data_IF_841688087369
#
_entry.id   IF_841688087369
#
_cell.length_a   1.000
_cell.length_b   1.000
_cell.length_c   1.000
_cell.angle_alpha   90.00
_cell.angle_beta   90.00
_cell.angle_gamma   90.00
#
_symmetry.space_group_name_H-M   'P 1'
#
loop_
_entity.id
_entity.type
_entity.pdbx_description
1 polymer ?
#
# COMPACT_ATOMS: atom_id res chain seq x y z
N UNK A 1 -21.40 27.78 28.66
CA UNK A 1 -19.88 27.86 27.42
C UNK A 1 -20.77 27.09 26.24
N UNK A 2 -20.79 25.68 26.12
CA UNK A 2 -20.85 24.56 25.06
C UNK A 2 -22.73 24.91 24.32
N UNK A 3 -23.42 24.89 25.23
CA UNK A 3 -24.95 25.45 24.51
C UNK A 3 -25.24 26.79 24.06
N UNK A 4 -24.53 27.69 24.67
CA UNK A 4 -24.16 29.42 24.02
C UNK A 4 -23.73 29.60 22.68
N UNK A 5 -22.56 28.42 21.68
CA UNK A 5 -22.03 28.33 20.95
C UNK A 5 -22.66 28.38 19.86
N UNK A 6 -22.71 29.16 18.70
CA UNK A 6 -23.09 29.18 17.68
C UNK A 6 -22.95 28.03 16.92
N UNK A 7 -21.98 26.85 17.32
CA UNK A 7 -21.88 25.14 17.07
C UNK A 7 -22.91 24.83 17.40
N UNK A 8 -23.09 24.79 18.67
CA UNK A 8 -24.20 24.43 19.03
C UNK A 8 -25.70 24.74 18.79
N UNK A 9 -26.17 25.68 18.28
CA UNK A 9 -27.35 26.10 17.79
C UNK A 9 -27.50 26.19 16.43
N UNK A 10 -26.41 25.91 15.52
CA UNK A 10 -26.63 25.60 13.90
C UNK A 10 -26.58 24.22 13.47
N UNK A 11 -25.28 23.69 14.62
CA UNK A 11 -25.09 22.26 14.09
C UNK A 11 -25.94 21.30 15.43
N UNK A 12 -25.73 21.21 16.48
CA UNK A 12 -26.56 20.13 17.52
C UNK A 12 -28.38 20.32 18.07
N UNK A 13 -27.98 21.57 18.08
CA UNK A 13 -29.54 21.87 18.50
C UNK A 13 -30.83 21.11 17.50
N UNK A 14 -30.85 21.64 16.11
CA UNK A 14 -31.80 21.49 15.16
C UNK A 14 -31.69 19.47 15.25
N UNK A 15 -30.70 18.54 15.34
CA UNK A 15 -31.16 17.60 15.80
C UNK A 15 -30.89 16.85 17.20
N UNK A 16 -30.96 17.87 18.22
CA UNK A 16 -31.97 17.57 19.46
C UNK A 16 -30.43 16.86 20.53
N UNK A 17 -29.39 17.01 19.52
CA UNK A 17 -28.14 16.75 20.64
C UNK A 17 -28.12 17.03 21.54
N UNK A 18 -27.87 17.25 22.74
CA UNK A 18 -27.44 17.77 24.23
C UNK A 18 -26.16 17.08 25.06
N UNK A 19 -25.51 16.48 24.48
CA UNK A 19 -24.42 15.62 25.11
C UNK A 19 -23.47 14.71 23.55
N UNK A 20 -22.16 15.06 23.45
CA UNK A 20 -21.43 14.94 22.61
C UNK A 20 -20.31 14.13 23.69
N UNK A 21 -19.84 12.87 22.84
CA UNK A 21 -18.30 12.25 23.56
C UNK A 21 -17.45 11.61 22.55
N UNK A 22 -16.49 12.46 22.16
CA UNK A 22 -15.40 12.45 21.20
C UNK A 22 -14.48 12.01 21.54
N UNK A 23 -13.87 10.78 20.49
CA UNK A 23 -12.05 10.52 20.79
C UNK A 23 -11.61 11.01 19.41
N UNK A 24 -10.83 11.28 19.36
CA UNK A 24 -9.54 11.50 18.27
C UNK A 24 -8.44 10.40 18.35
N UNK A 25 -8.14 9.76 17.52
CA UNK A 25 -7.09 8.94 17.25
C UNK A 25 -6.51 9.72 15.72
N UNK A 26 -4.68 9.65 16.36
CA UNK A 26 -4.06 10.32 15.19
C UNK A 26 -2.75 9.04 15.12
N UNK A 27 -2.91 8.65 13.46
CA UNK A 27 -1.86 7.55 12.93
C UNK A 27 -0.27 8.77 12.62
N UNK A 28 0.26 8.51 13.65
CA UNK A 28 1.70 8.67 13.79
C UNK A 28 2.86 9.02 12.07
N UNK A 29 2.23 7.86 11.60
CA UNK A 29 2.67 7.68 10.32
C UNK A 29 2.19 8.45 9.16
N UNK A 30 1.23 8.66 8.94
CA UNK A 30 0.22 9.27 8.03
C UNK A 30 -0.05 10.75 8.17
N UNK A 31 -0.56 10.73 9.81
CA UNK A 31 -0.43 12.46 10.36
C UNK A 31 -2.16 12.52 10.12
N UNK A 32 -3.11 11.46 9.48
CA UNK A 32 -4.40 11.22 9.65
C UNK A 32 -5.21 11.56 10.99
N UNK A 33 -6.00 12.04 11.02
CA UNK A 33 -6.89 11.80 12.10
C UNK A 33 -8.43 11.27 11.93
N UNK A 34 -8.72 10.71 12.76
CA UNK A 34 -9.47 9.31 12.98
C UNK A 34 -10.37 9.89 13.99
N UNK A 35 -11.82 10.51 13.88
CA UNK A 35 -12.77 11.17 15.01
C UNK A 35 -14.07 10.08 15.42
N UNK A 36 -14.18 9.87 16.24
CA UNK A 36 -15.86 8.84 16.76
C UNK A 36 -16.00 9.16 17.73
N UNK A 37 -17.65 9.40 17.25
CA UNK A 37 -18.18 10.57 17.74
C UNK A 37 -19.50 9.75 18.37
N UNK A 38 -19.71 9.89 19.74
CA UNK A 38 -21.53 9.60 20.57
C UNK A 38 -22.14 10.56 20.47
N UNK A 39 -23.17 10.37 20.37
CA UNK A 39 -24.52 11.77 20.98
C UNK A 39 -25.36 11.19 21.76
N UNK A 40 -26.06 11.73 22.57
CA UNK A 40 -26.97 11.56 23.42
C UNK A 40 -27.84 13.07 23.59
N UNK A 41 -29.34 12.41 23.28
CA UNK A 41 -30.56 13.27 23.33
C UNK A 41 -30.81 13.71 24.59
N UNK A 42 -30.15 12.92 25.95
CA UNK A 42 -31.05 13.96 27.17
C UNK A 42 -29.84 14.89 28.06
N UNK A 43 -29.84 15.84 28.19
CA UNK A 43 -29.23 16.64 29.31
C UNK A 43 -28.66 16.18 30.32
N UNK A 44 -29.83 15.44 30.59
CA UNK A 44 -29.22 15.00 32.81
C UNK A 44 -28.37 13.58 32.39
N UNK A 45 -28.50 12.88 31.32
CA UNK A 45 -27.59 11.84 31.35
C UNK A 45 -25.88 12.03 30.43
N UNK A 46 -25.08 12.46 31.58
CA UNK A 46 -23.53 12.42 31.32
C UNK A 46 -23.33 10.99 31.00
N UNK A 47 -21.81 11.10 30.42
CA UNK A 47 -21.14 10.34 30.04
C UNK A 47 -20.13 10.20 31.30
N UNK A 48 -20.68 8.46 31.70
CA UNK A 48 -19.91 8.95 32.71
C UNK A 48 -18.24 8.35 32.62
N UNK A 49 -17.08 7.94 33.27
CA UNK A 49 -15.90 7.51 33.12
C UNK A 49 -15.43 6.22 32.58
N UNK A 50 -16.16 4.88 32.55
CA UNK A 50 -16.22 4.26 32.26
C UNK A 50 -16.95 3.82 30.59
N UNK A 51 -17.90 4.71 30.37
CA UNK A 51 -18.39 4.71 29.31
C UNK A 51 -17.20 5.56 27.85
N UNK A 52 -16.90 6.61 28.78
CA UNK A 52 -15.44 7.37 28.24
C UNK A 52 -13.90 6.09 27.67
N UNK A 53 -13.96 5.43 28.44
CA UNK A 53 -13.23 4.35 28.32
C UNK A 53 -13.49 3.28 27.50
N UNK A 54 -14.27 2.69 27.74
CA UNK A 54 -15.13 2.12 26.03
C UNK A 54 -15.40 2.39 24.80
N UNK A 55 -15.36 3.47 24.68
CA UNK A 55 -15.57 4.88 23.93
C UNK A 55 -14.29 4.84 23.07
N UNK A 56 -13.38 5.15 23.89
CA UNK A 56 -11.62 5.27 23.46
C UNK A 56 -10.88 3.81 22.87
N UNK A 57 -11.20 2.55 24.22
CA UNK A 57 -10.84 1.22 23.13
C UNK A 57 -11.82 1.11 22.11
N UNK A 58 -12.88 1.36 22.01
CA UNK A 58 -13.50 0.68 20.57
C UNK A 58 -13.00 1.66 19.30
N UNK A 59 -12.57 3.13 19.56
CA UNK A 59 -12.24 4.11 18.67
C UNK A 59 -10.67 3.16 18.17
N UNK A 60 -9.75 2.54 19.51
CA UNK A 60 -8.48 2.26 19.11
C UNK A 60 -8.92 0.69 18.27
N UNK A 61 -9.61 -0.34 18.34
CA UNK A 61 -10.13 -1.86 17.99
C UNK A 61 -10.00 -1.27 16.26
N UNK A 62 -11.38 0.01 15.96
CA UNK A 62 -11.90 -0.15 15.03
C UNK A 62 -10.55 0.53 13.95
N UNK A 63 -10.16 1.71 14.69
CA UNK A 63 -8.94 1.86 13.42
C UNK A 63 -7.87 0.46 13.43
N UNK A 64 -7.42 0.14 14.48
CA UNK A 64 -6.57 -1.17 14.05
C UNK A 64 -7.15 -1.95 13.17
N UNK A 65 -8.21 -2.42 13.57
CA UNK A 65 -9.01 -3.83 12.70
C UNK A 65 -9.45 -3.01 10.99
N UNK A 66 -9.71 -1.67 10.77
CA UNK A 66 -9.15 -1.25 9.70
C UNK A 66 -8.38 -1.19 8.79
N UNK A 67 -7.23 -0.24 9.42
CA UNK A 67 -5.96 -0.58 8.93
C UNK A 67 -5.25 -2.40 8.40
N UNK A 68 -5.58 -2.83 9.49
CA UNK A 68 -5.28 -4.42 9.29
C UNK A 68 -5.71 -5.28 8.19
N UNK A 69 -7.29 -4.87 7.56
CA UNK A 69 -7.68 -5.27 6.93
C UNK A 69 -7.38 -4.60 5.33
N UNK A 70 -7.22 -3.03 5.29
CA UNK A 70 -6.42 -2.68 4.37
C UNK A 70 -5.14 -3.25 4.35
N UNK A 71 -4.38 -3.28 4.87
CA UNK A 71 -3.10 -3.59 4.62
C UNK A 71 -2.99 -5.35 4.10
N UNK A 72 -4.39 -6.28 4.62
CA UNK A 72 -4.55 -7.47 4.29
C UNK A 72 -4.68 -7.11 2.85
N UNK A 73 -5.34 -6.60 2.07
CA UNK A 73 -5.99 -6.31 0.71
C UNK A 73 -4.74 -6.41 -0.03
N UNK A 74 -3.93 -5.54 0.50
CA UNK A 74 -2.61 -4.69 -0.54
C UNK A 74 -1.84 -6.09 -0.64
N UNK A 75 -1.58 -6.85 0.32
CA UNK A 75 -0.68 -8.06 -0.43
C UNK A 75 -0.79 -9.35 -0.92
N UNK A 76 -2.32 -9.49 -0.83
CA UNK A 76 -2.65 -10.21 -2.09
C UNK A 76 -2.30 -9.88 -3.46
N UNK A 77 -1.27 -9.48 -3.76
CA UNK A 77 -1.21 -8.94 -5.43
C UNK A 77 -0.25 -8.89 -5.86
N UNK A 78 1.11 -9.43 -6.10
CA UNK A 78 1.83 -9.79 -7.39
C UNK A 78 2.99 -9.19 -7.11
N UNK A 79 3.63 -8.84 -6.19
CA UNK A 79 4.98 -8.24 -6.40
C UNK A 79 5.90 -8.37 -5.08
N UNK A 80 6.50 -9.42 -5.29
CA UNK A 80 7.29 -9.98 -3.83
C UNK A 80 8.36 -8.77 -3.57
N UNK A 81 8.49 -8.27 -2.44
CA UNK A 81 9.16 -7.01 -1.65
C UNK A 81 9.17 -6.06 -2.03
N UNK A 82 7.81 -5.94 -2.06
CA UNK A 82 6.86 -4.48 -2.56
C UNK A 82 6.32 -4.30 -0.95
N UNK A 83 6.22 -2.61 -0.80
CA UNK A 83 5.62 -2.34 0.54
C UNK A 83 4.73 -2.06 -0.02
N UNK A 84 3.64 -1.18 0.65
CA UNK A 84 2.50 -0.46 -0.01
C UNK A 84 1.85 0.69 0.97
N UNK A 85 1.10 1.39 0.28
CA UNK A 85 0.44 2.72 0.65
C UNK A 85 -0.99 2.58 0.28
N UNK A 86 -1.66 3.36 0.55
CA UNK A 86 -2.86 3.83 0.04
C UNK A 86 -3.21 5.24 0.08
N UNK A 87 -3.33 6.30 -0.84
CA UNK A 87 -3.73 7.96 -0.46
C UNK A 87 -5.21 8.36 -1.08
N UNK A 88 -5.09 9.27 -1.04
CA UNK A 88 -6.66 9.67 -2.14
C UNK A 88 -5.87 10.28 -3.21
N UNK A 89 -7.14 11.19 -4.11
CA UNK A 89 -6.16 11.79 -5.26
C UNK A 89 -5.56 12.84 -5.03
N UNK A 90 -5.12 13.29 -3.57
CA UNK A 90 -4.03 14.42 -3.57
C UNK A 90 -2.84 13.62 -2.85
N UNK A 91 -2.98 12.80 -2.64
CA UNK A 91 -1.95 11.86 -2.28
C UNK A 91 -1.65 11.93 -1.10
N UNK A 92 -2.60 12.12 -0.25
CA UNK A 92 -2.93 12.20 0.97
C UNK A 92 -2.75 10.96 1.65
N UNK A 93 -1.81 10.43 2.34
CA UNK A 93 -1.42 8.50 3.02
C UNK A 93 -3.06 8.62 3.66
N UNK A 94 -4.03 7.60 3.89
CA UNK A 94 -4.64 7.55 4.26
C UNK A 94 -4.33 6.24 5.44
N UNK A 95 -3.33 4.90 4.59
CA UNK A 95 -2.79 3.92 5.65
C UNK A 95 -1.12 3.78 4.55
N UNK A 96 -0.40 3.29 5.58
CA UNK A 96 1.04 3.28 5.05
C UNK A 96 1.91 2.31 5.39
N UNK A 97 2.62 1.19 4.97
CA UNK A 97 3.34 0.44 5.85
C UNK A 97 4.81 0.97 5.91
N UNK A 98 5.14 0.53 7.21
CA UNK A 98 6.56 1.44 7.81
C UNK A 98 7.56 1.30 7.01
N UNK A 99 7.89 0.55 5.91
CA UNK A 99 8.50 -0.03 5.15
C UNK A 99 8.39 0.93 4.02
N UNK A 100 7.04 1.38 3.82
CA UNK A 100 7.54 2.03 2.38
C UNK A 100 7.45 3.51 2.55
N UNK A 101 7.23 4.17 4.23
CA UNK A 101 7.26 5.40 4.27
C UNK A 101 9.23 5.37 4.07
N UNK A 102 9.96 4.48 5.16
CA UNK A 102 11.23 4.35 5.03
C UNK A 102 11.87 4.57 3.75
N UNK A 103 11.58 3.97 2.68
CA UNK A 103 11.92 3.82 1.07
C UNK A 103 11.65 4.88 0.69
N UNK A 104 10.49 6.04 0.61
CA UNK A 104 10.00 7.12 0.38
C UNK A 104 11.25 8.44 1.00
N UNK A 105 11.57 7.77 1.89
CA UNK A 105 12.38 8.76 2.86
C UNK A 105 14.05 8.90 1.77
N UNK A 106 14.21 7.29 2.21
CA UNK A 106 15.59 7.19 1.42
C UNK A 106 15.32 8.05 0.30
N UNK A 107 14.24 8.32 -0.87
CA UNK A 107 14.39 8.32 -1.98
C UNK A 107 14.19 9.81 -2.26
N UNK A 108 13.56 11.00 -1.51
CA UNK A 108 13.01 11.83 -1.17
C UNK A 108 14.10 12.78 -0.72
N UNK A 109 14.69 12.14 0.96
CA UNK A 109 15.45 12.93 1.79
C UNK A 109 14.64 14.18 2.43
N UNK A 110 13.21 14.09 2.44
CA UNK A 110 12.32 14.61 2.85
C UNK A 110 11.71 13.81 4.20
N UNK A 111 11.83 14.29 5.38
CA UNK A 111 11.33 12.97 6.61
C UNK A 111 10.05 13.39 7.20
N UNK A 112 9.47 14.30 6.77
CA UNK A 112 7.92 14.41 6.68
C UNK A 112 7.20 14.42 5.40
N UNK A 113 7.03 12.89 5.38
CA UNK A 113 6.32 12.41 3.99
C UNK A 113 4.62 12.20 4.31
N UNK A 114 3.87 13.19 4.97
CA UNK A 114 2.19 13.26 4.97
C UNK A 114 1.71 13.03 3.78
N UNK A 115 2.38 13.23 2.54
CA UNK A 115 1.65 13.12 1.33
C UNK A 115 2.86 12.44 0.27
N UNK A 116 2.41 11.60 -0.64
CA UNK A 116 2.37 10.89 -1.75
C UNK A 116 3.26 12.40 -2.87
N UNK A 117 4.02 12.29 -2.80
CA UNK A 117 4.99 13.66 -3.53
C UNK A 117 4.72 13.85 -5.28
N UNK A 118 5.00 12.82 -5.93
CA UNK A 118 4.05 12.40 -7.77
C UNK A 118 2.81 12.50 -7.86
N UNK A 119 2.54 12.53 -8.73
CA UNK A 119 1.33 12.39 -9.60
C UNK A 119 0.57 11.17 -8.98
N UNK A 120 -0.44 10.80 -8.73
CA UNK A 120 -0.81 9.24 -8.45
C UNK A 120 -1.34 8.82 -9.85
N UNK A 121 -2.08 9.40 -10.70
CA UNK A 121 -2.48 8.94 -11.80
C UNK A 121 -0.92 8.77 -12.61
N UNK A 122 0.27 9.13 -12.43
CA UNK A 122 1.02 8.62 -13.18
C UNK A 122 0.99 6.65 -12.74
N UNK A 123 1.19 5.52 -13.51
CA UNK A 123 1.41 4.25 -12.73
C UNK A 123 2.76 4.05 -12.55
N UNK A 124 3.62 4.43 -12.99
CA UNK A 124 4.82 4.04 -12.50
C UNK A 124 6.13 5.43 -12.75
N UNK A 125 6.99 4.99 -11.07
CA UNK A 125 7.82 6.38 -11.43
C UNK A 125 8.87 5.50 -10.87
N UNK A 126 10.09 6.08 -11.36
CA UNK A 126 11.41 5.58 -10.84
C UNK A 126 12.15 6.37 -10.49
N UNK A 127 12.52 6.40 -9.51
CA UNK A 127 13.72 6.71 -8.67
C UNK A 127 15.46 6.31 -8.44
N UNK A 128 16.02 6.18 -9.22
CA UNK A 128 17.67 6.00 -8.93
C UNK A 128 17.44 4.07 -9.00
N UNK A 129 17.41 3.23 -7.85
CA UNK A 129 17.04 1.56 -7.71
C UNK A 129 15.64 1.31 -7.12
N UNK A 130 14.84 2.48 -7.13
CA UNK A 130 13.29 2.41 -6.87
C UNK A 130 12.68 2.45 -7.52
N UNK A 131 11.36 1.16 -7.86
CA UNK A 131 10.30 1.55 -8.55
C UNK A 131 9.31 1.85 -7.56
N UNK A 132 7.78 2.84 -7.92
CA UNK A 132 7.08 2.82 -7.43
C UNK A 132 5.76 2.37 -8.42
N UNK A 133 4.74 2.15 -8.08
CA UNK A 133 3.72 1.83 -8.92
C UNK A 133 2.25 2.62 -8.25
N UNK A 134 1.55 2.76 -8.91
CA UNK A 134 0.24 3.78 -8.45
C UNK A 134 -0.60 3.02 -9.57
N UNK A 135 -1.82 2.49 -8.66
CA UNK A 135 -2.86 1.73 -9.42
C UNK A 135 -4.36 2.02 -8.88
N UNK A 136 -5.22 2.57 -9.24
CA UNK A 136 -6.67 3.45 -8.94
C UNK A 136 -7.43 2.08 -8.29
N UNK A 137 -8.21 2.25 -7.03
CA UNK A 137 -9.00 1.70 -6.03
C UNK A 137 -10.22 2.54 -5.76
N UNK A 138 -10.86 2.25 -6.69
CA UNK A 138 -12.27 2.98 -6.42
C UNK A 138 -11.82 4.70 -6.72
N UNK A 139 -11.90 5.47 -5.30
CA UNK A 139 -11.91 6.64 -4.98
C UNK A 139 -10.29 6.88 -4.77
N UNK A 140 -9.61 5.63 -4.18
CA UNK A 140 -8.29 5.87 -3.29
C UNK A 140 -7.42 5.25 -4.83
N UNK A 141 -6.03 5.59 -4.31
CA UNK A 141 -5.06 4.78 -5.15
C UNK A 141 -4.28 3.80 -3.68
N UNK A 142 -3.72 2.88 -4.64
CA UNK A 142 -2.93 2.05 -4.36
C UNK A 142 -1.38 2.12 -4.89
N UNK A 143 -0.46 2.14 -4.19
CA UNK A 143 0.81 2.66 -4.25
C UNK A 143 2.03 1.29 -3.62
N UNK A 144 2.89 1.09 -4.70
CA UNK A 144 3.69 -0.05 -4.28
C UNK A 144 4.75 0.65 -4.50
N UNK A 145 5.74 0.48 -3.67
CA UNK A 145 7.15 0.77 -3.61
C UNK A 145 8.08 -0.56 -3.77
N UNK A 146 9.06 -0.77 -4.37
CA UNK A 146 10.39 -2.09 -4.18
C UNK A 146 11.56 -1.26 -4.60
N UNK A 147 12.28 -2.03 -4.28
CA UNK A 147 13.81 -1.52 -4.71
C UNK A 147 13.76 -2.21 -6.63
N UNK A 148 14.78 -1.67 -7.55
CA UNK A 148 14.31 -2.52 -8.73
C UNK A 148 15.52 -3.40 -8.62
N UNK A 149 15.35 -4.60 -9.55
CA UNK A 149 16.27 -5.82 -9.64
C UNK A 149 16.73 -6.07 -11.13
N UNK A 150 17.87 -6.73 -10.79
CA UNK A 150 18.27 -6.89 -12.39
C UNK A 150 17.21 -7.45 -13.53
N UNK A 151 16.80 -8.35 -13.17
CA UNK A 151 15.01 -8.96 -13.34
C UNK A 151 14.03 -8.07 -14.45
N UNK A 152 13.95 -6.67 -13.45
CA UNK A 152 13.47 -5.74 -14.49
C UNK A 152 14.12 -5.05 -15.91
N UNK A 153 15.14 -5.50 -15.80
CA UNK A 153 15.95 -5.25 -17.07
C UNK A 153 15.25 -5.85 -18.53
N UNK A 154 14.46 -7.14 -17.88
CA UNK A 154 13.90 -8.16 -18.86
C UNK A 154 12.64 -7.58 -19.72
N UNK A 155 12.25 -7.92 -21.02
CA UNK A 155 11.13 -8.15 -21.32
C UNK A 155 10.33 -8.59 -20.99
N UNK A 156 9.01 -8.54 -21.23
CA UNK A 156 7.97 -9.12 -20.81
C UNK A 156 7.83 -10.78 -21.62
N UNK A 157 9.02 -10.90 -22.54
CA UNK A 157 8.95 -12.09 -23.17
C UNK A 157 10.22 -13.00 -22.61
N UNK A 158 11.04 -11.92 -22.19
CA UNK A 158 12.32 -13.01 -21.24
C UNK A 158 12.08 -13.20 -19.92
N UNK A 159 10.97 -12.28 -19.28
CA UNK A 159 10.23 -12.22 -18.13
C UNK A 159 9.54 -14.38 -17.93
N UNK A 160 8.30 -14.36 -18.93
CA UNK A 160 7.90 -15.45 -19.32
C UNK A 160 8.55 -16.74 -19.18
N UNK A 161 9.70 -16.27 -20.04
CA UNK A 161 10.69 -17.91 -19.92
C UNK A 161 11.15 -17.72 -18.95
N UNK A 162 12.00 -16.75 -18.01
CA UNK A 162 12.44 -16.85 -16.77
C UNK A 162 11.45 -17.77 -15.79
N UNK A 163 10.04 -17.33 -15.89
CA UNK A 163 9.18 -18.14 -15.24
C UNK A 163 9.01 -19.31 -15.29
N UNK A 164 9.02 -19.66 -16.96
CA UNK A 164 8.94 -21.37 -16.84
C UNK A 164 10.04 -22.16 -16.76
N UNK A 165 11.26 -21.27 -16.72
CA UNK A 165 12.56 -22.22 -16.13
C UNK A 165 12.62 -22.13 -14.84
N UNK A 166 12.02 -20.93 -14.15
CA UNK A 166 12.09 -21.44 -12.52
C UNK A 166 10.90 -22.06 -12.02
N UNK A 167 9.89 -22.68 -12.61
CA UNK A 167 8.86 -23.45 -12.19
C UNK A 167 9.44 -24.81 -13.12
N UNK A 168 10.63 -25.26 -13.21
CA UNK A 168 10.97 -26.43 -13.71
C UNK A 168 10.44 -27.01 -15.52
N UNK A 169 10.16 -26.01 -15.67
CA UNK A 169 9.66 -26.69 -17.58
C UNK A 169 11.05 -26.66 -18.31
N UNK A 170 10.81 -27.74 -19.65
CA UNK A 170 11.40 -28.06 -20.18
C UNK A 170 11.47 -27.02 -21.56
N UNK A 171 12.56 -27.08 -22.29
CA UNK A 171 12.24 -25.71 -23.16
C UNK A 171 11.61 -26.15 -24.33
N UNK A 172 10.88 -27.34 -24.64
CA UNK A 172 9.52 -27.90 -25.42
C UNK A 172 8.59 -27.68 -24.66
N UNK A 173 8.45 -27.68 -23.38
CA UNK A 173 7.44 -27.03 -23.00
C UNK A 173 7.16 -25.46 -23.14
N UNK A 174 8.18 -24.74 -22.54
CA UNK A 174 8.19 -23.73 -22.55
C UNK A 174 7.72 -23.01 -24.07
N UNK A 175 8.36 -23.31 -24.93
CA UNK A 175 8.07 -23.14 -26.68
C UNK A 175 6.39 -23.35 -26.78
N UNK A 176 6.08 -25.10 -26.27
CA UNK A 176 4.71 -24.93 -26.46
C UNK A 176 3.79 -23.87 -25.64
N UNK A 177 3.95 -23.34 -24.14
CA UNK A 177 2.90 -21.98 -23.70
C UNK A 177 3.03 -21.13 -24.42
N UNK A 178 4.29 -20.83 -24.58
CA UNK A 178 4.90 -18.77 -25.32
C UNK A 178 4.60 -19.12 -26.88
N UNK A 179 3.93 -20.51 -27.60
CA UNK A 179 3.27 -20.56 -29.23
C UNK A 179 5.32 -20.41 -29.72
N UNK A 180 6.52 -20.51 -29.52
CA UNK A 180 7.53 -20.45 -29.68
C UNK A 180 8.22 -21.57 -30.45
N UNK A 181 9.20 -21.26 -31.51
CA UNK A 181 10.40 -22.70 -31.57
C UNK A 181 11.15 -22.94 -29.91
N UNK A 182 11.39 -23.93 -29.69
CA UNK A 182 12.61 -24.54 -28.82
C UNK A 182 13.89 -23.54 -28.75
N UNK A 183 14.49 -23.38 -30.22
CA UNK A 183 15.32 -22.77 -30.56
C UNK A 183 15.73 -21.07 -30.15
N UNK A 184 14.52 -20.82 -30.06
CA UNK A 184 13.89 -19.17 -29.75
C UNK A 184 14.16 -19.26 -28.42
N UNK A 185 13.40 -20.36 -27.59
CA UNK A 185 13.66 -20.36 -26.38
C UNK A 185 14.82 -20.23 -25.65
N UNK A 186 15.73 -21.42 -26.31
CA UNK A 186 17.18 -21.20 -26.02
C UNK A 186 18.51 -19.84 -26.32
N UNK A 187 17.80 -19.29 -27.41
CA UNK A 187 18.22 -17.84 -27.77
C UNK A 187 17.55 -16.63 -27.00
N UNK A 188 16.26 -16.63 -26.24
CA UNK A 188 15.81 -15.79 -25.28
C UNK A 188 16.92 -16.10 -23.89
N UNK A 189 16.73 -17.19 -23.01
CA UNK A 189 18.08 -17.69 -22.26
C UNK A 189 18.92 -17.15 -22.03
N UNK A 190 19.76 -17.64 -23.19
CA UNK A 190 21.58 -16.82 -23.91
C UNK A 190 20.83 -15.20 -23.53
N UNK A 191 20.52 -14.19 -24.06
CA UNK A 191 19.95 -13.28 -23.90
C UNK A 191 19.96 -12.46 -22.49
N UNK A 192 18.87 -13.57 -21.62
CA UNK A 192 19.10 -13.54 -20.39
C UNK A 192 19.85 -13.69 -19.52
N UNK A 193 20.87 -15.13 -19.77
CA UNK A 193 22.01 -14.87 -19.38
C UNK A 193 22.98 -13.66 -19.29
N UNK A 194 22.85 -13.09 -20.57
CA UNK A 194 24.35 -11.75 -20.36
C UNK A 194 23.50 -10.52 -20.16
N UNK A 195 22.30 -10.49 -20.45
CA UNK A 195 21.64 -9.19 -19.44
C UNK A 195 21.72 -8.97 -17.64
N UNK A 196 21.22 -10.40 -17.17
CA UNK A 196 21.85 -10.78 -15.78
C UNK A 196 22.97 -10.74 -15.30
N UNK A 197 23.88 -10.91 -16.09
CA UNK A 197 25.33 -11.50 -15.97
C UNK A 197 25.30 -12.91 -15.20
N UNK A 198 24.91 -13.83 -15.42
CA UNK A 198 24.48 -15.34 -15.03
C UNK A 198 24.65 -15.92 -15.96
N UNK A 199 25.25 -17.20 -15.23
CA UNK A 199 25.98 -18.59 -16.62
C UNK A 199 24.99 -19.76 -16.54
N UNK A 200 23.98 -19.70 -15.36
CA UNK A 200 23.40 -21.29 -15.25
C UNK A 200 22.28 -21.22 -15.17
N UNK A 201 21.05 -21.91 -14.94
CA UNK A 201 19.91 -22.04 -14.68
C UNK A 201 19.55 -21.98 -12.82
N UNK A 202 21.11 -22.82 -12.47
CA UNK A 202 20.71 -22.58 -10.84
C UNK A 202 20.75 -21.28 -10.49
N UNK A 203 21.70 -19.99 -11.01
CA UNK A 203 22.16 -18.86 -10.63
C UNK A 203 20.59 -17.97 -11.24
N UNK A 204 20.18 -18.45 -11.95
CA UNK A 204 18.72 -17.80 -12.57
C UNK A 204 18.00 -18.04 -11.65
N UNK A 205 17.68 -19.12 -10.91
CA UNK A 205 16.60 -19.72 -10.18
C UNK A 205 16.89 -18.95 -8.74
N UNK A 206 18.00 -18.92 -8.16
CA UNK A 206 18.55 -18.37 -6.85
C UNK A 206 17.93 -16.93 -7.02
N UNK A 207 18.16 -16.03 -8.22
CA UNK A 207 17.91 -14.84 -8.24
C UNK A 207 16.64 -14.67 -7.94
N UNK A 208 15.87 -15.34 -8.99
CA UNK A 208 14.64 -15.20 -8.61
C UNK A 208 14.07 -15.34 -6.89
N UNK A 209 14.38 -16.94 -6.78
CA UNK A 209 13.92 -17.23 -5.03
C UNK A 209 14.44 -15.83 -3.85
N UNK A 210 15.48 -14.83 -4.27
CA UNK A 210 15.20 -14.06 -3.60
C UNK A 210 14.84 -12.99 -3.26
N UNK A 211 13.60 -13.12 -4.50
CA UNK A 211 12.45 -12.16 -4.40
C UNK A 211 11.34 -12.28 -3.25
#
# INVERSE_FOLDING_TARGET
AFYQSEIFKRVFEPHKIQRILSSIHICRQTGIYTLLSLYRFDKNHKFNSDEKLRHQTILFHLVESASHACLLSLKNQDEPNSHHAICDEKGIYHEAEAQFIDLMVQCQADKNLTKYPFDVRQEEVVLGNIILHSKQLGDLFRLSIRESSPLDTLTLREQQVVEGVTHGLSFKQIAKKLELSPSTVSNHLYRIYQKLNINNRSELADMVQIK
#
